data_IF_015174133658
#
_entry.id   IF_015174133658
#
_cell.length_a   1.000
_cell.length_b   1.000
_cell.length_c   1.000
_cell.angle_alpha   90.00
_cell.angle_beta   90.00
_cell.angle_gamma   90.00
#
_symmetry.space_group_name_H-M   'P 1'
#
loop_
_entity.id
_entity.type
_entity.pdbx_description
1 polymer ?
#
# COMPACT_ATOMS: atom_id res chain seq x y z
N UNK A 1 -80.34 23.69 -43.96
CA UNK A 1 -80.17 24.02 -42.19
C UNK A 1 -79.30 23.22 -41.40
N UNK A 2 -78.82 24.16 -40.64
CA UNK A 2 -77.95 23.26 -39.43
C UNK A 2 -77.02 22.25 -39.36
N UNK A 3 -75.96 22.44 -39.31
CA UNK A 3 -75.30 21.88 -38.18
C UNK A 3 -75.21 20.27 -37.14
N UNK A 4 -74.21 19.79 -37.14
CA UNK A 4 -72.35 20.24 -36.47
C UNK A 4 -71.63 19.31 -36.38
N UNK A 5 -70.49 19.44 -35.92
CA UNK A 5 -69.50 18.22 -35.29
C UNK A 5 -69.57 18.11 -34.01
N UNK A 6 -68.87 17.47 -33.67
CA UNK A 6 -68.29 17.13 -32.26
C UNK A 6 -67.47 15.86 -31.81
N UNK A 7 -66.85 14.77 -32.06
CA UNK A 7 -65.52 14.71 -31.15
C UNK A 7 -65.81 14.45 -30.00
N UNK A 8 -64.52 13.20 -29.39
CA UNK A 8 -64.07 12.52 -28.55
C UNK A 8 -64.83 10.94 -28.78
N UNK A 9 -63.78 9.87 -28.44
CA UNK A 9 -62.32 10.03 -28.09
C UNK A 9 -62.18 8.31 -27.27
N UNK A 10 -61.51 7.49 -28.24
CA UNK A 10 -60.53 6.73 -26.44
C UNK A 10 -59.97 5.95 -27.67
N UNK A 11 -58.49 6.22 -27.49
CA UNK A 11 -56.89 4.98 -26.87
C UNK A 11 -57.28 3.68 -26.83
N UNK A 12 -56.99 2.85 -27.27
CA UNK A 12 -56.75 1.30 -27.24
C UNK A 12 -55.47 0.62 -28.17
N UNK A 13 -54.26 0.89 -27.17
CA UNK A 13 -53.20 0.69 -28.04
C UNK A 13 -52.92 -0.46 -28.70
N UNK A 14 -51.96 -0.83 -29.65
CA UNK A 14 -51.52 -2.15 -30.77
C UNK A 14 -50.25 -2.63 -30.42
N UNK A 15 -50.34 -3.52 -29.40
CA UNK A 15 -48.96 -4.01 -29.29
C UNK A 15 -48.69 -4.63 -30.28
N UNK A 16 -47.61 -4.57 -31.63
CA UNK A 16 -47.54 -5.20 -32.82
C UNK A 16 -46.26 -5.54 -32.49
N UNK A 17 -45.23 -6.58 -31.87
CA UNK A 17 -44.13 -7.15 -31.69
C UNK A 17 -43.69 -7.28 -32.81
N UNK A 18 -42.78 -5.93 -33.38
CA UNK A 18 -41.56 -6.32 -33.99
C UNK A 18 -40.13 -7.00 -33.57
N UNK A 19 -40.16 -8.31 -33.82
CA UNK A 19 -39.25 -9.14 -33.55
C UNK A 19 -37.85 -8.61 -34.51
N UNK A 20 -37.30 -7.66 -34.39
CA UNK A 20 -36.03 -7.07 -35.29
C UNK A 20 -35.23 -8.67 -34.23
N UNK A 21 -34.30 -9.02 -35.00
CA UNK A 21 -33.66 -10.39 -34.78
C UNK A 21 -32.14 -9.39 -35.57
N UNK A 22 -31.42 -8.35 -34.81
CA UNK A 22 -30.41 -7.99 -35.05
C UNK A 22 -29.31 -8.95 -34.99
N UNK A 23 -28.57 -9.71 -35.75
CA UNK A 23 -27.55 -10.70 -36.04
C UNK A 23 -26.48 -9.63 -35.82
N UNK A 24 -25.71 -10.10 -34.57
CA UNK A 24 -24.55 -9.55 -34.22
C UNK A 24 -23.46 -10.24 -34.99
N UNK A 25 -23.09 -9.44 -36.12
CA UNK A 25 -21.73 -9.47 -36.61
C UNK A 25 -20.49 -9.76 -35.77
N UNK A 26 -20.35 -10.71 -35.21
CA UNK A 26 -19.07 -11.01 -34.40
C UNK A 26 -17.65 -10.38 -34.85
N UNK A 27 -17.34 -9.35 -34.88
CA UNK A 27 -16.49 -8.59 -35.59
C UNK A 27 -14.90 -9.89 -35.07
N UNK A 28 -14.97 -10.57 -35.93
CA UNK A 28 -13.52 -11.86 -35.79
C UNK A 28 -12.55 -10.18 -35.87
N UNK A 29 -11.63 -10.50 -34.72
CA UNK A 29 -10.48 -10.04 -34.04
C UNK A 29 -9.14 -10.12 -34.78
N UNK A 30 -8.95 -9.95 -36.06
CA UNK A 30 -7.92 -10.17 -37.01
C UNK A 30 -6.61 -10.72 -36.18
N UNK A 31 -6.07 -11.52 -36.27
CA UNK A 31 -4.59 -12.19 -35.66
C UNK A 31 -3.41 -11.13 -35.63
N UNK A 32 -3.58 -10.04 -36.48
CA UNK A 32 -2.79 -8.84 -36.00
C UNK A 32 -3.25 -7.89 -34.71
N UNK A 33 -4.43 -7.86 -34.41
CA UNK A 33 -4.76 -7.51 -33.67
C UNK A 33 -4.99 -8.10 -31.75
N UNK A 34 -5.29 -9.51 -32.44
CA UNK A 34 -4.49 -10.68 -31.13
C UNK A 34 -3.15 -10.45 -31.03
N UNK A 35 -2.43 -10.48 -31.70
CA UNK A 35 -1.10 -9.97 -31.27
C UNK A 35 -0.65 -9.38 -30.71
N UNK A 36 -1.42 -7.82 -30.97
CA UNK A 36 -1.12 -6.69 -30.27
C UNK A 36 -1.52 -6.79 -28.71
N UNK A 37 -2.75 -7.58 -28.55
CA UNK A 37 -3.39 -7.68 -27.07
C UNK A 37 -2.19 -8.58 -26.42
N UNK A 38 -1.68 -9.74 -27.24
CA UNK A 38 -0.96 -11.07 -26.74
C UNK A 38 0.90 -10.71 -26.58
N UNK A 39 1.02 -9.36 -27.13
CA UNK A 39 2.42 -8.54 -26.37
C UNK A 39 2.09 -7.80 -25.29
N UNK A 40 2.18 -8.53 -24.40
CA UNK A 40 2.23 -7.47 -22.84
C UNK A 40 3.71 -7.15 -22.85
N UNK A 41 4.12 -5.58 -24.19
CA UNK A 41 5.40 -4.79 -24.34
C UNK A 41 5.24 -3.47 -24.23
N UNK A 42 4.32 -2.65 -23.23
CA UNK A 42 4.02 -1.39 -22.40
C UNK A 42 4.98 -1.20 -21.26
N UNK A 43 5.70 -1.47 -21.62
CA UNK A 43 6.38 -1.13 -20.08
C UNK A 43 6.29 0.51 -19.73
N UNK A 44 5.59 0.81 -18.68
CA UNK A 44 5.38 2.34 -18.13
C UNK A 44 6.07 3.11 -17.78
N UNK A 45 6.71 4.13 -18.49
CA UNK A 45 8.04 5.04 -18.27
C UNK A 45 7.38 5.85 -16.81
N UNK A 46 7.27 4.79 -15.88
CA UNK A 46 7.20 5.82 -14.96
C UNK A 46 8.89 6.22 -14.46
N UNK A 47 8.39 7.68 -13.56
CA UNK A 47 9.50 8.53 -13.17
C UNK A 47 9.95 7.49 -12.10
N UNK A 48 11.41 7.20 -11.74
CA UNK A 48 11.97 6.74 -11.06
C UNK A 48 11.53 7.34 -9.36
N UNK A 49 11.73 8.42 -9.48
CA UNK A 49 11.26 9.20 -8.40
C UNK A 49 10.03 10.27 -8.57
N UNK A 50 9.65 10.34 -7.04
CA UNK A 50 8.16 11.01 -7.10
C UNK A 50 8.73 12.26 -6.43
N UNK A 51 8.23 13.18 -6.91
CA UNK A 51 8.01 14.79 -6.12
C UNK A 51 7.17 14.90 -5.35
N UNK A 52 8.03 15.56 -4.20
CA UNK A 52 6.91 15.89 -2.86
C UNK A 52 5.45 16.37 -3.20
N UNK A 53 5.42 17.19 -4.54
CA UNK A 53 3.75 17.28 -5.04
C UNK A 53 3.49 16.46 -5.79
N UNK A 54 3.87 15.33 -6.10
CA UNK A 54 2.88 13.96 -6.35
C UNK A 54 2.85 13.41 -5.88
N UNK A 55 3.96 13.40 -4.26
CA UNK A 55 3.23 12.54 -3.18
C UNK A 55 2.21 12.94 -2.27
N UNK A 56 2.23 14.48 -2.21
CA UNK A 56 0.79 15.14 -1.66
C UNK A 56 -0.28 14.16 -2.27
N UNK A 57 -0.55 14.56 -3.70
CA UNK A 57 -1.55 13.92 -4.56
C UNK A 57 -1.88 12.86 -4.56
N UNK A 58 -0.87 11.86 -4.58
CA UNK A 58 -0.90 10.58 -4.47
C UNK A 58 -1.71 9.93 -2.99
N UNK A 59 -1.24 10.83 -1.62
CA UNK A 59 -1.31 10.46 -0.27
C UNK A 59 -2.95 11.12 -0.30
N UNK A 60 -3.27 12.21 -0.85
CA UNK A 60 -4.86 12.30 -0.72
C UNK A 60 -5.69 11.64 -1.45
N UNK A 61 -5.26 11.29 -3.24
CA UNK A 61 -6.36 10.28 -3.51
C UNK A 61 -6.20 9.28 -3.02
N UNK A 62 -5.15 8.33 -2.36
CA UNK A 62 -5.02 6.96 -1.56
C UNK A 62 -6.15 7.47 -0.04
N UNK A 63 -6.16 8.42 0.82
CA UNK A 63 -6.93 8.65 1.87
C UNK A 63 -8.84 8.85 1.16
N UNK A 64 -9.42 9.58 0.28
CA UNK A 64 -10.37 9.80 -0.83
C UNK A 64 -10.79 8.16 -1.17
N UNK A 65 -9.79 7.68 -1.53
CA UNK A 65 -10.22 5.94 -1.95
C UNK A 65 -10.73 5.43 -0.84
N UNK A 66 -10.27 5.51 0.38
CA UNK A 66 -10.65 4.57 1.67
C UNK A 66 -12.55 4.87 2.17
N UNK A 67 -13.19 4.05 2.19
CA UNK A 67 -14.59 4.15 3.18
C UNK A 67 -14.53 5.38 4.16
N UNK A 68 -13.43 5.59 4.86
CA UNK A 68 -13.56 6.69 5.89
C UNK A 68 -13.58 8.13 5.52
N UNK A 69 -13.20 8.18 4.49
CA UNK A 69 -13.90 9.87 3.78
C UNK A 69 -14.81 9.71 3.29
N UNK A 70 -16.04 8.97 3.31
CA UNK A 70 -17.33 9.10 3.61
C UNK A 70 -18.07 9.64 4.83
N UNK A 71 -17.01 9.39 5.86
CA UNK A 71 -17.52 10.14 7.20
C UNK A 71 -16.69 11.16 7.29
N UNK A 72 -15.84 11.34 7.20
CA UNK A 72 -14.96 12.91 7.23
C UNK A 72 -14.59 14.17 6.11
N UNK A 73 -14.91 13.34 5.21
CA UNK A 73 -15.15 14.40 3.91
C UNK A 73 -13.86 14.48 3.01
N UNK A 74 -14.09 14.76 2.13
CA UNK A 74 -13.07 14.87 1.13
C UNK A 74 -11.86 14.97 1.62
N UNK A 75 -10.58 14.54 2.19
CA UNK A 75 -9.29 15.12 2.08
C UNK A 75 -8.27 16.17 1.09
N UNK A 76 -7.83 17.28 1.37
CA UNK A 76 -7.04 17.84 0.45
C UNK A 76 -5.84 18.46 1.12
N UNK A 77 -4.92 19.36 0.42
CA UNK A 77 -3.90 19.62 0.91
C UNK A 77 -3.74 20.49 1.70
N UNK A 78 -5.04 21.09 2.65
CA UNK A 78 -5.19 22.22 3.42
C UNK A 78 -5.26 20.76 5.09
N UNK A 79 -5.72 20.27 4.87
CA UNK A 79 -5.33 18.74 5.79
C UNK A 79 -4.56 18.36 5.99
N UNK A 80 -3.18 18.70 5.14
CA UNK A 80 -1.46 18.18 5.43
C UNK A 80 -1.25 19.20 6.72
N UNK A 81 -1.22 18.77 7.90
CA UNK A 81 -0.62 19.53 8.83
C UNK A 81 0.85 19.55 8.24
N UNK A 82 1.61 18.51 8.78
CA UNK A 82 3.44 18.37 7.93
C UNK A 82 3.48 17.35 6.87
N UNK A 83 4.13 17.41 6.44
CA UNK A 83 5.20 17.13 4.92
C UNK A 83 6.22 16.75 5.38
N UNK A 84 6.55 15.61 5.66
CA UNK A 84 8.19 15.48 5.61
C UNK A 84 9.01 14.57 4.70
N UNK A 85 10.10 15.04 4.47
CA UNK A 85 10.84 14.40 3.54
C UNK A 85 11.97 13.62 4.21
N UNK A 86 12.20 12.36 4.19
CA UNK A 86 12.86 11.48 4.57
C UNK A 86 13.98 11.19 3.21
N UNK A 87 15.56 11.15 3.28
CA UNK A 87 16.57 10.94 2.20
C UNK A 87 17.45 10.33 2.80
N UNK A 88 17.66 9.55 1.95
CA UNK A 88 19.12 8.51 2.04
C UNK A 88 20.69 9.66 2.80
N UNK A 89 21.65 9.13 2.75
CA UNK A 89 23.18 9.66 2.61
C UNK A 89 23.27 10.37 1.77
N UNK A 90 22.68 10.19 0.36
CA UNK A 90 23.39 10.46 -1.06
C UNK A 90 22.23 11.93 -1.38
N UNK A 91 21.45 12.05 0.12
CA UNK A 91 19.87 13.08 -0.15
C UNK A 91 19.48 13.29 -1.00
N UNK A 92 19.43 11.98 -1.38
CA UNK A 92 18.25 11.27 -2.36
C UNK A 92 16.90 11.28 -1.21
N UNK A 93 15.87 11.62 -1.99
CA UNK A 93 14.23 11.36 -0.86
C UNK A 93 13.62 9.87 -1.08
N UNK A 94 13.54 8.88 0.13
CA UNK A 94 13.39 7.61 -0.02
C UNK A 94 12.04 7.49 0.28
N UNK A 95 11.74 8.58 1.34
CA UNK A 95 10.30 7.94 2.01
C UNK A 95 9.78 9.73 1.82
N UNK A 96 8.49 9.83 2.18
CA UNK A 96 7.49 10.91 2.70
C UNK A 96 6.56 10.65 3.52
N UNK A 97 6.32 11.27 4.49
CA UNK A 97 5.47 11.67 5.80
C UNK A 97 4.35 12.49 5.49
N UNK A 98 3.17 12.04 5.52
CA UNK A 98 2.63 13.02 5.21
C UNK A 98 1.52 12.57 6.82
N UNK A 99 1.47 14.19 7.52
CA UNK A 99 0.53 13.92 9.07
C UNK A 99 -0.09 14.61 8.52
N UNK A 100 -1.70 14.26 9.13
CA UNK A 100 -2.71 15.37 8.80
C UNK A 100 -3.56 15.98 10.21
N UNK A 101 -3.77 17.49 9.90
CA UNK A 101 -4.43 18.31 10.66
C UNK A 101 -5.36 17.77 11.65
N UNK A 102 -5.03 18.23 13.33
CA UNK A 102 -5.83 17.53 14.41
C UNK A 102 -5.81 15.84 14.53
N UNK A 103 -4.70 15.64 14.37
CA UNK A 103 -4.63 14.25 14.96
C UNK A 103 -5.20 13.12 14.03
N UNK A 104 -5.65 13.41 12.64
CA UNK A 104 -6.09 12.88 12.10
C UNK A 104 -5.66 11.22 11.45
N UNK A 105 -4.48 11.18 11.55
CA UNK A 105 -4.01 10.18 10.95
C UNK A 105 -2.55 10.58 10.26
N UNK A 106 -1.98 9.74 9.58
CA UNK A 106 -1.01 9.94 8.60
C UNK A 106 -0.77 8.87 7.58
N UNK A 107 -0.11 9.05 6.48
CA UNK A 107 0.45 8.49 5.46
C UNK A 107 1.88 8.43 5.20
N UNK A 108 2.62 7.25 5.14
CA UNK A 108 3.95 7.20 4.56
C UNK A 108 4.27 6.80 3.04
N UNK A 109 4.60 7.44 2.48
CA UNK A 109 4.63 6.91 0.64
C UNK A 109 6.09 6.76 0.73
N UNK A 110 6.27 5.91 -0.35
CA UNK A 110 7.47 5.92 -1.02
C UNK A 110 8.14 7.34 -1.91
N UNK A 111 9.40 7.85 -2.07
CA UNK A 111 9.84 8.41 -2.73
C UNK A 111 10.00 7.73 -3.84
N UNK A 112 9.85 6.57 -4.30
CA UNK A 112 10.55 5.88 -5.80
C UNK A 112 9.54 4.85 -6.30
N UNK A 113 8.88 4.64 -7.79
CA UNK A 113 7.88 3.93 -8.41
C UNK A 113 8.32 2.77 -8.44
N UNK A 114 9.68 2.41 -8.27
CA UNK A 114 9.77 0.97 -7.97
C UNK A 114 9.40 0.42 -6.85
N UNK A 115 8.96 0.99 -5.80
CA UNK A 115 8.55 0.67 -4.69
C UNK A 115 6.95 0.78 -5.02
N UNK A 116 5.82 0.25 -3.69
CA UNK A 116 4.95 0.47 -3.67
C UNK A 116 4.56 2.18 -2.61
N UNK A 117 3.76 2.96 -3.42
CA UNK A 117 3.31 4.01 -3.30
C UNK A 117 2.82 3.99 -1.70
N UNK A 118 2.38 3.35 -0.78
CA UNK A 118 1.58 3.67 0.61
C UNK A 118 2.41 2.35 1.35
N UNK A 119 3.28 2.95 2.37
CA UNK A 119 3.91 2.35 2.94
C UNK A 119 3.56 2.22 4.29
N UNK A 120 2.80 3.11 4.81
CA UNK A 120 2.30 3.37 5.91
C UNK A 120 1.05 3.88 5.81
N UNK A 121 0.03 3.75 7.00
CA UNK A 121 -1.18 4.84 7.15
C UNK A 121 -1.54 4.74 8.49
N UNK A 122 -2.31 5.60 8.67
CA UNK A 122 -3.51 5.56 9.84
C UNK A 122 -4.17 6.43 9.71
N UNK A 123 -5.66 6.11 10.36
CA UNK A 123 -6.62 7.62 10.15
C UNK A 123 -6.99 8.21 11.29
N UNK A 124 -6.16 7.47 12.48
CA UNK A 124 -5.73 8.38 14.04
C UNK A 124 -4.49 8.11 14.35
N UNK A 125 -3.82 9.57 15.11
CA UNK A 125 -2.63 9.63 15.44
C UNK A 125 -1.56 10.58 14.65
N UNK A 126 -0.36 10.36 14.93
CA UNK A 126 0.11 10.80 13.74
C UNK A 126 1.76 10.47 13.31
N UNK A 127 2.37 9.98 12.75
CA UNK A 127 3.94 9.46 12.79
C UNK A 127 4.89 10.45 12.54
N UNK A 128 5.69 10.16 13.93
CA UNK A 128 7.21 10.97 14.45
C UNK A 128 8.41 10.26 13.94
N UNK A 129 9.03 10.85 12.61
CA UNK A 129 10.13 10.23 11.98
C UNK A 129 11.21 11.04 13.13
N UNK A 130 11.35 11.82 14.50
CA UNK A 130 12.43 12.40 14.89
C UNK A 130 12.79 11.30 16.09
N UNK A 131 11.68 10.53 16.39
CA UNK A 131 11.76 10.02 17.67
C UNK A 131 11.47 8.36 16.75
N UNK A 132 12.38 7.92 15.93
CA UNK A 132 12.11 6.31 14.92
C UNK A 132 12.99 5.61 16.19
N UNK A 133 14.09 5.81 16.18
CA UNK A 133 15.33 5.18 16.67
C UNK A 133 14.64 4.65 18.40
N UNK A 134 13.87 5.44 19.13
CA UNK A 134 13.53 4.80 20.01
C UNK A 134 12.52 3.65 19.67
N UNK A 135 11.79 3.38 18.92
CA UNK A 135 11.38 2.51 18.69
C UNK A 135 11.99 1.12 17.82
N UNK A 136 13.17 0.43 17.82
CA UNK A 136 13.77 -0.68 17.50
C UNK A 136 12.84 -1.56 16.24
N UNK A 137 12.09 -1.64 16.08
CA UNK A 137 11.14 -2.32 15.60
C UNK A 137 10.42 -1.34 14.39
N UNK A 138 9.85 0.09 15.04
CA UNK A 138 9.90 0.89 13.90
C UNK A 138 11.21 1.42 12.96
N UNK A 139 12.05 1.28 13.74
CA UNK A 139 13.39 1.76 13.28
C UNK A 139 13.60 0.67 11.69
N UNK A 140 13.48 -0.64 12.41
CA UNK A 140 13.99 -1.65 11.51
C UNK A 140 13.25 -2.11 10.21
N UNK A 141 11.73 -1.93 10.67
CA UNK A 141 11.07 -1.80 9.52
C UNK A 141 10.94 -0.55 8.24
N UNK A 142 11.76 1.17 8.85
CA UNK A 142 12.12 2.03 8.03
C UNK A 142 13.34 1.63 7.17
N UNK A 143 13.99 0.85 8.02
CA UNK A 143 15.59 0.34 7.57
C UNK A 143 15.23 -0.63 6.32
N UNK A 144 14.63 -1.72 6.49
CA UNK A 144 14.14 -2.29 5.31
C UNK A 144 13.25 -1.74 3.83
N UNK A 145 12.88 -0.88 4.26
CA UNK A 145 12.18 0.33 3.27
C UNK A 145 13.22 0.62 2.08
N UNK A 146 14.15 1.71 2.77
CA UNK A 146 15.33 1.79 2.67
C UNK A 146 16.35 0.92 1.64
N UNK A 147 16.90 -0.12 2.70
CA UNK A 147 17.40 -1.03 1.97
C UNK A 147 16.88 -1.62 0.55
N UNK A 148 15.57 -1.67 0.60
CA UNK A 148 14.61 -2.45 -0.85
C UNK A 148 14.64 -1.23 -1.70
N UNK A 149 14.40 -0.08 -1.89
CA UNK A 149 14.39 1.18 -2.63
C UNK A 149 15.76 1.27 -3.45
N UNK A 150 16.31 1.15 -2.48
CA UNK A 150 17.89 0.89 -3.33
C UNK A 150 18.32 -0.08 -3.80
N UNK A 151 18.40 -1.35 -3.62
CA UNK A 151 18.26 -2.37 -4.35
C UNK A 151 17.35 -2.50 -5.52
N UNK A 152 15.90 -1.89 -5.71
CA UNK A 152 15.41 -2.18 -6.57
C UNK A 152 15.92 -1.10 -7.59
N UNK A 153 16.14 0.23 -7.27
CA UNK A 153 16.91 1.53 -8.27
C UNK A 153 18.12 0.92 -8.84
N UNK A 154 19.09 0.11 -7.75
CA UNK A 154 20.31 -0.42 -8.38
C UNK A 154 20.24 -1.73 -9.32
N UNK A 155 19.22 -2.38 -9.08
CA UNK A 155 18.93 -3.57 -10.39
C UNK A 155 18.45 -3.33 -11.87
N UNK A 156 17.29 -2.25 -12.10
CA UNK A 156 16.52 -1.30 -12.99
C UNK A 156 18.25 -0.51 -14.14
N UNK A 157 19.21 -0.87 -13.76
CA UNK A 157 20.17 -0.84 -14.91
C UNK A 157 20.24 -2.42 -15.40
N UNK A 158 19.32 -3.41 -15.42
CA UNK A 158 19.92 -4.57 -16.04
C UNK A 158 18.99 -4.51 -17.76
N UNK A 159 19.66 -5.03 -18.42
CA UNK A 159 18.75 -4.60 -19.75
C UNK A 159 17.65 -5.41 -20.01
N UNK A 160 16.90 -6.24 -18.70
CA UNK A 160 15.59 -6.88 -19.21
C UNK A 160 15.05 -6.15 -17.67
N UNK A 161 15.61 -5.69 -16.83
CA UNK A 161 14.46 -4.92 -15.12
C UNK A 161 13.55 -3.95 -15.92
N UNK A 162 12.53 -4.41 -15.45
CA UNK A 162 10.94 -3.33 -15.64
C UNK A 162 10.89 -2.89 -13.92
N UNK A 163 10.24 -2.16 -13.53
CA UNK A 163 9.23 -1.94 -12.59
C UNK A 163 7.87 -3.00 -12.26
N UNK A 164 7.67 -3.50 -11.36
CA UNK A 164 6.82 -4.96 -11.24
C UNK A 164 5.46 -3.99 -11.54
N UNK A 165 4.69 -4.93 -12.40
CA UNK A 165 3.59 -4.27 -13.16
C UNK A 165 2.79 -4.27 -12.39
N UNK A 166 2.14 -4.72 -10.91
CA UNK A 166 1.27 -4.27 -9.70
C UNK A 166 1.60 -3.31 -8.55
N UNK A 167 3.38 -3.00 -8.96
CA UNK A 167 3.62 -1.96 -8.39
C UNK A 167 3.32 -0.86 -9.58
N UNK A 168 2.99 -0.63 -10.53
CA UNK A 168 3.35 0.34 -11.11
C UNK A 168 1.93 0.51 -11.47
N UNK A 169 0.73 -0.56 -10.99
CA UNK A 169 -0.50 -0.81 -11.26
C UNK A 169 -1.12 0.41 -9.99
N UNK A 170 -0.57 0.13 -8.76
CA UNK A 170 -0.93 1.29 -8.20
C UNK A 170 -0.73 2.36 -7.76
N UNK A 171 0.65 2.60 -8.39
CA UNK A 171 0.83 3.93 -8.63
C UNK A 171 -0.20 4.81 -10.08
N UNK A 172 -0.40 4.09 -10.96
CA UNK A 172 -1.05 4.50 -11.96
C UNK A 172 -3.01 4.66 -11.17
N UNK A 173 -3.09 3.56 -10.48
CA UNK A 173 -4.63 4.21 -9.87
C UNK A 173 -4.59 5.46 -8.52
N UNK A 174 -3.62 5.58 -7.90
CA UNK A 174 -3.72 6.42 -7.39
C UNK A 174 -3.06 8.17 -7.74
N UNK A 175 -2.57 7.74 -8.85
CA UNK A 175 -1.99 9.02 -9.77
C UNK A 175 -1.96 8.74 -11.14
N UNK A 176 -2.94 8.94 -12.43
CA UNK A 176 -3.21 8.23 -13.33
C UNK A 176 -2.17 8.92 -14.23
N UNK A 177 -2.28 10.21 -14.11
CA UNK A 177 -1.09 11.35 -14.84
C UNK A 177 0.33 11.19 -14.63
N UNK A 178 1.08 10.38 -13.59
CA UNK A 178 2.18 9.72 -13.28
C UNK A 178 3.03 8.58 -14.30
N UNK A 179 2.15 8.22 -15.49
CA UNK A 179 2.43 7.64 -16.78
C UNK A 179 2.36 8.90 -17.81
N UNK A 180 3.62 8.57 -18.13
CA UNK A 180 3.40 9.41 -19.58
C UNK A 180 3.46 8.62 -20.98
N UNK A 181 3.05 7.44 -20.95
CA UNK A 181 3.24 6.65 -22.06
C UNK A 181 1.48 5.82 -21.73
N UNK A 182 0.84 5.39 -20.99
CA UNK A 182 -0.75 5.37 -21.03
C UNK A 182 -1.39 6.34 -21.38
N UNK A 183 -0.72 7.68 -21.37
CA UNK A 183 -1.53 8.94 -21.49
C UNK A 183 -1.85 9.42 -23.44
N UNK A 184 -1.26 8.09 -24.11
CA UNK A 184 -1.34 8.58 -25.06
C UNK A 184 -2.88 8.32 -25.49
N UNK A 185 -3.98 8.46 -24.72
CA UNK A 185 -5.63 8.27 -24.59
C UNK A 185 -5.72 9.06 -23.36
N UNK A 186 -6.68 10.38 -23.62
CA UNK A 186 -6.66 10.91 -22.00
C UNK A 186 -8.24 9.77 -21.87
N UNK A 187 -8.08 8.59 -21.91
CA UNK A 187 -9.21 8.11 -21.35
C UNK A 187 -9.42 8.71 -19.96
N UNK A 188 -11.13 8.58 -19.66
CA UNK A 188 -11.64 8.96 -18.45
C UNK A 188 -11.33 7.55 -17.21
N UNK A 189 -10.35 7.87 -16.34
CA UNK A 189 -9.84 6.81 -15.42
C UNK A 189 -11.57 6.94 -14.54
N UNK A 190 -12.15 6.09 -14.03
CA UNK A 190 -13.04 5.77 -13.18
C UNK A 190 -13.37 5.03 -12.29
N UNK A 191 -12.86 5.61 -11.27
CA UNK A 191 -12.78 4.63 -10.17
C UNK A 191 -13.95 3.85 -9.78
N UNK A 192 -14.07 2.10 -10.01
CA UNK A 192 -15.55 1.66 -9.50
C UNK A 192 -15.74 1.31 -8.28
N UNK A 193 -14.40 0.79 -7.21
CA UNK A 193 -15.16 0.34 -6.30
C UNK A 193 -13.52 -0.10 -5.38
N UNK A 194 -13.76 -0.13 -4.15
CA UNK A 194 -12.86 -0.55 -3.33
C UNK A 194 -13.09 -1.48 -2.16
N UNK A 195 -12.38 -2.89 -2.81
CA UNK A 195 -12.82 -4.00 -1.65
C UNK A 195 -11.31 -4.01 -0.59
N UNK A 196 -12.00 -3.93 0.88
CA UNK A 196 -11.16 -3.96 1.19
C UNK A 196 -11.98 -5.55 2.59
N UNK A 197 -10.78 -6.41 3.19
CA UNK A 197 -10.65 -7.78 3.54
C UNK A 197 -9.98 -7.03 5.07
N UNK A 198 -10.62 -7.19 6.50
CA UNK A 198 -10.20 -7.09 7.67
C UNK A 198 -10.09 -7.96 8.71
N UNK A 199 -8.89 -8.50 9.15
CA UNK A 199 -9.19 -9.79 10.05
C UNK A 199 -9.36 -9.12 11.40
N UNK A 200 -10.15 -9.70 12.60
CA UNK A 200 -9.91 -9.59 14.01
C UNK A 200 -10.09 -8.11 14.51
N UNK A 201 -9.70 -8.28 15.83
CA UNK A 201 -9.10 -7.44 16.95
C UNK A 201 -8.87 -8.21 18.10
N UNK A 202 -7.48 -8.82 18.00
CA UNK A 202 -7.21 -9.77 19.02
C UNK A 202 -6.91 -8.26 20.53
N UNK A 203 -7.74 -8.65 21.45
CA UNK A 203 -7.51 -7.45 22.89
C UNK A 203 -6.40 -7.88 23.06
N UNK A 204 -5.30 -6.65 23.78
CA UNK A 204 -4.09 -6.31 24.34
C UNK A 204 -3.51 -7.56 24.59
N UNK A 205 -2.44 -7.27 23.75
CA UNK A 205 -1.26 -8.03 23.77
C UNK A 205 0.01 -7.32 24.34
N UNK A 206 0.14 -7.03 26.04
CA UNK A 206 1.31 -6.65 26.39
C UNK A 206 2.38 -7.16 25.48
N UNK A 207 3.55 -7.07 24.85
CA UNK A 207 4.98 -7.04 25.17
C UNK A 207 5.70 -7.79 26.40
N UNK A 208 5.62 -9.51 25.96
CA UNK A 208 6.38 -9.62 27.02
C UNK A 208 8.10 -10.46 26.39
N UNK A 209 8.75 -9.46 26.53
CA UNK A 209 10.38 -10.26 26.43
C UNK A 209 10.41 -11.50 26.79
N UNK A 210 9.95 -12.40 26.45
CA UNK A 210 9.91 -13.78 27.33
C UNK A 210 8.88 -14.69 26.74
N UNK A 211 8.04 -14.40 25.72
CA UNK A 211 7.20 -15.86 25.48
C UNK A 211 7.86 -16.66 24.45
N UNK A 212 8.86 -16.76 24.10
CA UNK A 212 9.89 -17.32 23.56
C UNK A 212 10.47 -18.05 24.15
N UNK A 213 10.61 -18.08 25.26
CA UNK A 213 11.38 -19.47 26.10
C UNK A 213 10.30 -20.82 26.23
N UNK A 214 10.16 -21.49 25.00
CA UNK A 214 9.67 -22.59 24.74
C UNK A 214 9.36 -23.58 25.81
N UNK A 215 8.27 -23.03 26.51
CA UNK A 215 7.67 -23.86 27.47
C UNK A 215 6.32 -24.13 27.56
N UNK A 216 5.35 -23.17 26.29
CA UNK A 216 3.86 -23.23 26.68
C UNK A 216 3.83 -23.47 25.59
N UNK A 217 4.24 -24.49 24.50
CA UNK A 217 3.44 -25.05 23.52
C UNK A 217 3.04 -24.18 22.59
N UNK A 218 4.04 -22.91 22.29
CA UNK A 218 3.91 -22.42 20.99
C UNK A 218 4.57 -22.78 19.82
N UNK A 219 4.16 -21.96 18.58
CA UNK A 219 5.11 -22.61 17.25
C UNK A 219 5.60 -21.13 16.68
N UNK A 220 6.86 -21.45 16.59
CA UNK A 220 7.32 -20.54 16.07
C UNK A 220 7.93 -20.76 14.60
N UNK A 221 7.43 -20.09 13.37
CA UNK A 221 7.94 -20.09 11.66
C UNK A 221 8.25 -18.75 11.25
N UNK A 222 9.10 -19.05 10.14
CA UNK A 222 9.56 -17.79 9.14
C UNK A 222 8.00 -17.47 9.12
N UNK A 223 8.21 -15.92 8.66
CA UNK A 223 7.08 -14.89 8.74
C UNK A 223 6.16 -15.06 7.27
N UNK A 224 4.96 -15.28 7.45
CA UNK A 224 3.88 -15.62 6.59
C UNK A 224 2.77 -14.50 6.53
N UNK A 225 2.22 -13.93 5.73
CA UNK A 225 1.01 -13.02 6.00
C UNK A 225 0.04 -13.84 6.21
N UNK A 226 -0.33 -15.06 5.39
CA UNK A 226 -1.64 -16.29 5.39
C UNK A 226 -1.74 -16.67 6.52
N UNK A 227 -0.53 -17.13 7.11
CA UNK A 227 -0.74 -17.56 8.91
C UNK A 227 -0.96 -16.37 9.15
N UNK A 228 -0.50 -15.44 9.23
CA UNK A 228 -0.85 -14.05 10.41
C UNK A 228 -2.70 -13.51 9.74
N UNK A 229 -3.12 -13.51 8.82
CA UNK A 229 -3.74 -13.51 8.46
C UNK A 229 -5.49 -14.71 8.83
N UNK A 230 -4.71 -15.93 9.39
CA UNK A 230 -5.96 -17.40 9.81
C UNK A 230 -5.82 -16.62 10.76
N UNK A 231 -4.65 -16.54 11.68
CA UNK A 231 -4.76 -16.55 13.16
C UNK A 231 -5.74 -15.10 13.47
N UNK A 232 -5.78 -14.24 12.93
CA UNK A 232 -6.61 -12.85 13.29
C UNK A 232 -8.32 -13.71 12.80
N UNK A 233 -8.27 -14.29 11.29
CA UNK A 233 -9.64 -14.24 11.17
C UNK A 233 -9.97 -15.41 12.88
N UNK A 234 -9.42 -16.08 13.21
CA UNK A 234 -9.78 -16.88 14.52
C UNK A 234 -9.74 -16.25 15.56
N UNK A 235 -9.53 -14.65 15.24
CA UNK A 235 -9.17 -13.65 16.90
C UNK A 235 -8.24 -13.63 17.65
N UNK A 236 -6.91 -14.56 17.19
CA UNK A 236 -5.91 -14.97 17.88
C UNK A 236 -5.05 -13.83 17.32
N UNK A 237 -4.14 -12.74 18.59
CA UNK A 237 -2.86 -12.28 18.29
C UNK A 237 -1.53 -13.12 17.98
N UNK A 238 -1.27 -12.27 16.83
CA UNK A 238 0.18 -12.85 16.85
C UNK A 238 1.39 -11.79 17.19
N UNK A 239 2.67 -12.51 17.03
CA UNK A 239 3.70 -11.97 17.89
C UNK A 239 4.34 -12.21 16.66
N UNK A 240 5.22 -10.37 16.12
CA UNK A 240 5.68 -11.01 15.14
C UNK A 240 7.60 -10.35 16.08
N UNK A 241 8.32 -11.26 15.98
CA UNK A 241 9.66 -10.93 16.04
C UNK A 241 10.64 -10.82 14.94
N UNK A 242 11.72 -9.63 15.60
CA UNK A 242 12.20 -9.16 14.48
C UNK A 242 14.01 -8.87 14.95
N UNK A 243 14.86 -9.55 14.09
CA UNK A 243 16.01 -9.28 14.99
C UNK A 243 16.76 -8.93 13.60
N UNK A 244 17.79 -7.50 14.28
CA UNK A 244 18.99 -6.99 13.09
C UNK A 244 20.22 -7.09 13.98
N UNK A 245 21.10 -6.99 13.21
CA UNK A 245 22.43 -6.99 13.44
C UNK A 245 22.83 -5.56 13.05
N UNK A 246 22.11 -4.58 12.54
CA UNK A 246 22.57 -3.28 12.51
C UNK A 246 21.60 -2.32 12.78
N UNK A 247 21.54 -0.98 13.05
CA UNK A 247 20.61 0.04 13.54
C UNK A 247 20.43 0.91 12.14
N UNK A 248 19.68 1.58 12.31
CA UNK A 248 19.38 3.17 11.56
C UNK A 248 19.24 3.96 12.06
N UNK A 249 20.16 4.79 11.65
CA UNK A 249 20.48 6.39 12.02
C UNK A 249 19.61 7.59 11.36
N UNK A 250 18.88 8.26 12.25
CA UNK A 250 18.21 9.17 12.03
C UNK A 250 18.88 10.39 12.04
N UNK A 251 18.93 11.70 11.47
CA UNK A 251 19.52 13.01 11.86
C UNK A 251 18.69 13.88 11.45
N UNK A 252 17.77 15.31 11.56
CA UNK A 252 17.39 16.02 11.14
C UNK A 252 18.45 16.95 10.39
N UNK A 253 18.41 16.93 9.41
CA UNK A 253 19.52 17.33 8.27
C UNK A 253 18.87 19.10 7.74
N UNK A 254 17.47 19.16 7.96
CA UNK A 254 16.58 20.56 7.64
C UNK A 254 15.23 20.73 8.45
N UNK A 255 14.37 21.61 8.30
CA UNK A 255 13.31 21.75 8.42
C UNK A 255 12.44 21.37 7.62
N UNK A 256 11.73 19.97 8.21
CA UNK A 256 10.63 19.09 7.63
C UNK A 256 11.43 18.16 6.92
N UNK A 257 13.06 18.38 7.20
CA UNK A 257 13.97 16.43 6.28
C UNK A 257 14.47 16.18 7.63
N UNK A 258 14.75 14.82 7.25
CA UNK A 258 15.65 13.60 8.02
C UNK A 258 16.96 13.02 6.91
N UNK A 259 17.43 12.99 6.93
CA UNK A 259 18.20 12.11 6.86
C UNK A 259 19.07 10.80 7.62
N UNK A 260 18.60 9.47 6.44
CA UNK A 260 18.90 8.14 7.29
C UNK A 260 20.05 7.71 6.72
N UNK A 261 20.79 7.05 7.55
CA UNK A 261 22.19 6.10 7.28
C UNK A 261 21.89 5.06 8.18
N UNK A 262 22.48 3.85 7.42
CA UNK A 262 22.66 2.73 8.05
C UNK A 262 24.29 2.54 8.77
N UNK A 263 24.02 2.52 10.47
CA UNK A 263 24.96 2.09 10.83
C UNK A 263 25.46 0.88 11.09
N UNK A 264 26.70 0.33 10.78
CA UNK A 264 27.35 -1.09 11.27
C UNK A 264 27.94 -0.94 12.65
N UNK A 265 26.95 -0.55 14.01
CA UNK A 265 27.03 -0.89 14.88
C UNK A 265 27.12 -2.06 15.04
N UNK A 266 28.46 -3.08 15.07
CA UNK A 266 28.72 -4.50 16.00
C UNK A 266 28.03 -4.57 17.00
N UNK A 267 26.55 -4.39 17.11
CA UNK A 267 25.96 -4.93 18.34
C UNK A 267 26.53 -6.43 18.35
N UNK A 268 27.36 -6.61 19.94
CA UNK A 268 27.80 -7.73 20.48
C UNK A 268 26.13 -8.80 20.23
N UNK A 269 25.14 -8.19 21.19
CA UNK A 269 23.97 -8.82 20.76
C UNK A 269 22.83 -8.41 19.59
N UNK A 270 22.49 -9.56 19.16
CA UNK A 270 21.38 -9.41 18.13
C UNK A 270 20.09 -8.35 18.68
N UNK A 271 20.30 -7.46 17.93
CA UNK A 271 18.94 -6.26 18.62
C UNK A 271 18.05 -6.87 17.89
N UNK A 272 16.92 -7.82 18.84
CA UNK A 272 15.52 -7.86 18.95
C UNK A 272 14.29 -7.57 19.33
N UNK A 273 13.17 -7.65 18.22
CA UNK A 273 12.27 -6.78 19.11
C UNK A 273 11.00 -7.56 18.61
N UNK A 274 10.03 -7.54 19.64
CA UNK A 274 8.31 -7.75 19.62
C UNK A 274 7.66 -6.61 19.35
N UNK A 275 6.88 -7.46 18.92
CA UNK A 275 5.57 -5.98 17.82
C UNK A 275 4.20 -7.38 17.80
N UNK A 276 3.43 -6.55 18.57
CA UNK A 276 2.08 -7.57 18.54
C UNK A 276 1.03 -7.28 16.89
N UNK A 277 0.93 -7.90 15.85
CA UNK A 277 -0.09 -7.78 15.03
C UNK A 277 -1.47 -7.98 15.54
N UNK A 278 -2.15 -6.97 15.44
CA UNK A 278 -3.29 -6.89 15.61
C UNK A 278 -4.75 -7.54 14.52
N UNK A 279 -3.88 -6.82 13.43
CA UNK A 279 -5.00 -7.08 12.47
C UNK A 279 -4.47 -7.28 10.92
N UNK A 280 -4.94 -7.55 10.07
CA UNK A 280 -4.59 -7.51 8.64
C UNK A 280 -5.38 -7.21 8.08
N UNK A 281 -5.06 -6.67 6.78
CA UNK A 281 -6.11 -5.73 5.51
C UNK A 281 -5.42 -5.99 4.45
N UNK A 282 -6.31 -6.90 3.66
CA UNK A 282 -5.79 -6.55 2.53
C UNK A 282 -6.92 -6.06 1.34
N UNK A 283 -6.57 -4.61 0.47
CA UNK A 283 -6.83 -4.06 -0.32
C UNK A 283 -6.81 -4.18 -2.19
N UNK A 284 -7.47 -4.02 -2.66
CA UNK A 284 -7.86 -4.02 -3.88
C UNK A 284 -8.52 -3.09 -4.72
N UNK A 285 -8.07 -2.30 -5.46
CA UNK A 285 -9.20 -1.24 -5.76
C UNK A 285 -9.33 -1.42 -7.56
N UNK A 286 -10.37 -1.57 -7.68
CA UNK A 286 -11.06 -1.79 -9.26
C UNK A 286 -11.30 -0.71 -9.49
N UNK A 287 -10.46 -0.24 -10.60
CA UNK A 287 -10.90 1.03 -11.97
C UNK A 287 -10.97 0.33 -13.63
N UNK A 288 -11.37 1.52 -13.73
CA UNK A 288 -11.75 1.54 -15.31
C UNK A 288 -10.95 2.55 -16.03
N UNK A 289 -10.39 2.12 -17.18
CA UNK A 289 -9.98 2.71 -18.56
C UNK A 289 -10.64 2.61 -19.47
N UNK A 290 -10.44 3.14 -20.97
CA UNK A 290 -11.15 2.92 -21.83
C UNK A 290 -11.31 1.28 -22.43
N UNK A 291 -10.50 0.66 -22.45
CA UNK A 291 -10.03 -0.75 -22.89
C UNK A 291 -10.33 -1.31 -22.14
N UNK A 292 -11.14 -1.58 -20.60
CA UNK A 292 -11.57 -2.26 -19.88
C UNK A 292 -11.32 -2.06 -18.47
N UNK A 293 -11.75 -2.78 -18.03
CA UNK A 293 -11.60 -2.95 -15.83
C UNK A 293 -10.52 -3.54 -15.27
N UNK A 294 -10.00 -2.96 -14.66
CA UNK A 294 -9.12 -3.97 -13.93
C UNK A 294 -9.02 -3.32 -12.63
N UNK A 295 -7.67 -4.26 -11.84
CA UNK A 295 -7.82 -4.12 -10.36
C UNK A 295 -6.12 -4.03 -10.25
N UNK A 296 -5.96 -2.84 -9.04
CA UNK A 296 -4.90 -2.92 -8.62
C UNK A 296 -5.10 -3.19 -6.62
N UNK A 297 -4.13 -4.45 -7.10
CA UNK A 297 -3.83 -4.89 -5.54
C UNK A 297 -3.02 -4.14 -4.91
N UNK A 298 -3.14 -3.76 -3.68
CA UNK A 298 -2.21 -3.35 -2.45
C UNK A 298 -1.58 -4.19 -1.92
N UNK A 299 -0.30 -3.18 -1.37
CA UNK A 299 0.11 -4.70 -0.32
C UNK A 299 -0.64 -5.39 1.11
N UNK A 300 -0.23 -6.34 1.50
CA UNK A 300 -1.00 -6.85 2.89
C UNK A 300 -0.68 -5.94 3.83
N UNK A 301 -1.08 -5.33 4.58
CA UNK A 301 -1.12 -4.64 5.73
C UNK A 301 -1.42 -5.63 6.84
N UNK A 302 -0.53 -4.99 7.98
CA UNK A 302 -0.60 -5.67 9.19
C UNK A 302 -0.79 -4.06 10.18
N UNK A 303 -1.85 -4.74 11.32
CA UNK A 303 -2.11 -3.31 12.08
C UNK A 303 -0.94 -3.52 13.46
N UNK A 304 -0.11 -2.25 13.24
CA UNK A 304 0.68 -2.65 14.14
C UNK A 304 0.80 -1.60 15.10
N UNK A 305 1.01 -1.79 16.73
CA UNK A 305 0.79 -1.21 17.56
C UNK A 305 2.42 -1.10 18.38
N UNK A 306 2.99 0.26 18.29
CA UNK A 306 4.28 0.42 17.89
C UNK A 306 4.55 0.35 19.76
N UNK A 307 3.53 0.34 20.23
CA UNK A 307 3.93 0.29 22.21
C UNK A 307 3.96 1.83 22.49
N UNK A 308 3.86 2.82 21.96
CA UNK A 308 4.04 4.41 22.47
C UNK A 308 2.85 4.93 22.28
N UNK A 309 2.10 5.52 23.17
CA UNK A 309 1.72 7.34 23.18
C UNK A 309 0.33 7.10 21.86
N UNK A 310 -0.19 6.23 21.38
CA UNK A 310 -0.88 6.15 20.07
C UNK A 310 -0.23 6.86 18.85
N UNK A 311 1.24 7.63 19.14
CA UNK A 311 1.84 7.62 17.66
C UNK A 311 2.26 6.73 17.07
N UNK A 312 2.75 6.69 15.80
CA UNK A 312 2.97 5.83 14.74
C UNK A 312 2.21 4.31 14.52
N UNK A 313 1.25 4.47 15.39
CA UNK A 313 0.12 3.41 15.56
C UNK A 313 -0.85 3.10 14.29
N UNK A 314 -0.82 2.36 13.14
CA UNK A 314 -0.95 2.20 12.24
C UNK A 314 -1.25 1.08 11.19
N UNK A 315 -1.56 0.97 10.04
CA UNK A 315 -1.25 0.06 9.30
C UNK A 315 -0.17 -0.14 8.24
N UNK A 316 0.52 -1.00 8.30
CA UNK A 316 2.24 -1.05 7.77
C UNK A 316 1.99 -2.00 6.46
N UNK A 317 2.67 -1.86 5.51
CA UNK A 317 3.11 -2.78 4.64
C UNK A 317 3.79 -3.89 5.27
N UNK A 318 3.66 -4.64 5.63
CA UNK A 318 5.08 -6.03 6.01
C UNK A 318 5.05 -7.38 5.11
N UNK A 319 6.52 -6.85 4.89
CA UNK A 319 6.39 -8.47 3.97
C UNK A 319 7.38 -9.14 4.72
N UNK A 320 7.60 -10.36 4.23
CA UNK A 320 8.46 -11.57 4.39
C UNK A 320 9.79 -10.78 4.33
N UNK A 321 10.50 -10.29 4.97
CA UNK A 321 11.99 -9.39 4.95
C UNK A 321 13.36 -10.49 5.10
N UNK A 322 12.84 -12.12 5.38
CA UNK A 322 13.73 -13.40 4.75
C UNK A 322 14.15 -13.79 3.35
N UNK A 323 13.13 -12.55 2.34
CA UNK A 323 13.60 -12.96 0.88
C UNK A 323 14.55 -11.87 0.94
N UNK A 324 14.76 -10.38 1.52
CA UNK A 324 15.63 -10.09 1.11
C UNK A 324 16.93 -10.23 1.38
N UNK A 325 17.29 -11.11 2.32
CA UNK A 325 18.43 -11.89 2.68
C UNK A 325 19.00 -12.51 1.35
N UNK A 326 17.95 -12.95 0.49
CA UNK A 326 18.85 -13.88 -1.02
C UNK A 326 19.00 -12.97 -1.95
N UNK A 327 18.70 -12.06 -2.72
CA UNK A 327 19.57 -11.06 -2.88
C UNK A 327 20.82 -10.31 -2.45
N UNK A 328 21.86 -9.98 -3.09
CA UNK A 328 23.35 -9.50 -2.38
C UNK A 328 22.95 -8.54 -1.77
N UNK A 329 21.98 -8.24 -0.97
CA UNK A 329 21.81 -6.88 0.10
C UNK A 329 22.11 -7.04 1.38
N UNK A 330 23.27 -8.39 1.50
CA UNK A 330 23.09 -8.73 3.30
C UNK A 330 24.84 -8.75 3.62
N UNK A 331 25.21 -7.22 3.57
CA UNK A 331 26.55 -6.91 4.18
C UNK A 331 26.03 -6.11 4.92
N UNK A 332 24.83 -5.20 4.35
CA UNK A 332 24.85 -4.02 5.76
C UNK A 332 23.88 -4.05 6.51
N UNK A 333 22.69 -5.10 6.40
CA UNK A 333 21.88 -4.81 7.27
C UNK A 333 20.56 -6.30 7.15
N UNK A 334 21.10 -7.03 8.05
CA UNK A 334 21.00 -8.46 8.33
C UNK A 334 19.85 -8.45 9.26
N UNK A 335 18.79 -9.23 9.17
CA UNK A 335 17.80 -8.96 9.76
C UNK A 335 16.88 -10.16 9.72
N UNK A 336 16.49 -10.58 10.79
CA UNK A 336 15.59 -12.37 10.72
C UNK A 336 14.29 -11.88 10.96
N UNK A 337 13.35 -12.49 10.47
CA UNK A 337 11.62 -12.40 11.10
C UNK A 337 11.02 -13.59 11.27
N UNK A 338 10.45 -13.61 12.54
CA UNK A 338 9.76 -15.23 12.87
C UNK A 338 8.15 -14.41 13.21
N UNK A 339 7.59 -15.41 13.20
CA UNK A 339 6.11 -15.20 13.85
C UNK A 339 6.39 -16.10 14.79
N UNK A 340 4.90 -15.91 15.84
CA UNK A 340 4.73 -17.16 17.15
C UNK A 340 3.24 -16.61 17.50
N UNK A 341 2.62 -17.66 16.59
CA UNK A 341 1.40 -17.65 16.62
C UNK A 341 0.66 -19.11 17.48
N UNK A 342 -0.60 -19.27 17.34
CA UNK A 342 -1.31 -20.16 18.15
C UNK A 342 -1.25 -19.29 19.85
N UNK A 343 -1.17 -18.44 19.93
CA UNK A 343 -1.83 -17.99 21.20
C UNK A 343 -3.26 -17.97 21.76
N UNK A 344 -3.49 -18.96 22.42
CA UNK A 344 -4.82 -18.65 23.06
C UNK A 344 -4.95 -17.83 23.95
N UNK A 345 -6.46 -16.91 23.68
CA UNK A 345 -6.66 -16.31 24.83
C UNK A 345 -6.94 -16.91 25.71
N UNK A 346 -6.17 -16.48 26.48
CA UNK A 346 -6.32 -16.71 28.49
C UNK A 346 -7.24 -16.33 28.92
#
# INVERSE_FOLDING_TARGET
MKQKMIFYGLLIFLIAGFSACEKNEDIEITDTQKKTLDTNEFIAELPLFVTETQAKEVGINFLNLSKYSSVVGQYNVQDIEEFLTVKNDMNEPILYVMNLVYNRGFVVLSASTVEKPILAYSYEGSFDVGNIESYDGLNDWAAMKFVRINYLLSNLGGVDSEIDSEVANQWVVLKPNLDVQIAREPGIYTFLDVITHSFGAAESATSNQGILDGSNGYTTSDFNFNTVADEHQESRVVYINGCSQSKLGSTATGPKSFGWGITTESAPETNCYELAARRTRKMRIKYRVRSGSYFATFPDYLYIDWIASGNNNGWYDYEDWNEVKHANYSGLYLYSQYIVSSLNAE
#
